data_IF_887998478597
#
_entry.id   IF_887998478597
#
_cell.length_a   1.000
_cell.length_b   1.000
_cell.length_c   1.000
_cell.angle_alpha   90.00
_cell.angle_beta   90.00
_cell.angle_gamma   90.00
#
_symmetry.space_group_name_H-M   'P 1'
#
loop_
_entity.id
_entity.type
_entity.pdbx_description
1 polymer ?
#
# COMPACT_ATOMS: atom_id res chain seq x y z
N UNK A 1 7.10 -8.61 17.54
CA UNK A 1 6.84 -7.08 17.42
C UNK A 1 6.92 -7.07 15.87
N UNK A 2 5.13 -6.32 15.46
CA UNK A 2 4.88 -5.70 14.23
C UNK A 2 5.78 -3.84 14.28
N UNK A 3 6.39 -4.29 12.84
CA UNK A 3 6.74 -2.77 12.82
C UNK A 3 6.39 -2.66 10.96
N UNK A 4 5.76 -1.16 10.81
CA UNK A 4 5.40 -0.72 9.77
C UNK A 4 5.80 0.24 9.26
N UNK A 5 6.48 0.49 8.50
CA UNK A 5 7.42 1.51 7.27
C UNK A 5 6.55 2.37 6.90
N UNK A 6 6.42 3.27 6.81
CA UNK A 6 5.53 4.07 5.53
C UNK A 6 6.50 5.10 5.13
N UNK A 7 7.02 4.47 3.89
CA UNK A 7 8.67 5.20 3.32
C UNK A 7 8.23 6.49 2.38
N UNK A 8 9.00 7.55 2.70
CA UNK A 8 9.18 8.69 1.91
C UNK A 8 9.69 8.75 0.66
N UNK A 9 8.86 7.89 -0.61
CA UNK A 9 9.54 7.36 -1.76
C UNK A 9 8.68 9.05 -2.29
N UNK A 10 8.07 9.75 -2.22
CA UNK A 10 7.84 10.94 -3.23
C UNK A 10 6.23 10.67 -3.61
N UNK A 11 6.35 10.50 -4.93
CA UNK A 11 5.02 10.60 -5.54
C UNK A 11 4.14 8.86 -5.29
N UNK A 12 4.41 8.59 -4.92
CA UNK A 12 3.83 7.05 -5.04
C UNK A 12 3.59 6.35 -3.42
N UNK A 13 3.64 4.77 -3.34
CA UNK A 13 3.48 4.19 -2.12
C UNK A 13 4.46 3.40 -1.94
N UNK A 14 5.05 3.24 -0.67
CA UNK A 14 6.33 1.97 -0.37
C UNK A 14 6.06 1.52 1.29
N UNK A 15 5.11 0.42 1.72
CA UNK A 15 4.74 0.13 3.21
C UNK A 15 5.61 -1.30 3.11
N UNK A 16 6.67 -1.01 4.09
CA UNK A 16 7.43 -2.14 4.56
C UNK A 16 7.29 -2.69 5.85
N UNK A 17 6.65 -4.15 5.70
CA UNK A 17 6.08 -4.79 7.40
C UNK A 17 6.65 -5.98 7.40
N UNK A 18 7.58 -6.22 8.82
CA UNK A 18 7.67 -6.94 9.74
C UNK A 18 6.82 -7.56 10.25
N UNK A 19 6.30 -8.45 9.82
CA UNK A 19 5.48 -9.45 10.93
C UNK A 19 6.02 -10.19 12.25
N UNK A 20 5.60 -10.55 13.50
CA UNK A 20 5.69 -11.34 14.54
C UNK A 20 6.04 -12.82 13.91
N UNK A 21 5.36 -12.65 13.08
CA UNK A 21 5.65 -14.21 12.31
C UNK A 21 6.70 -14.52 11.98
N UNK A 22 8.00 -13.83 11.85
CA UNK A 22 9.44 -13.57 11.29
C UNK A 22 9.37 -13.46 9.35
N UNK A 23 7.68 -13.26 8.75
CA UNK A 23 7.26 -12.47 7.91
C UNK A 23 7.78 -11.46 7.77
N UNK A 24 8.56 -11.22 6.08
CA UNK A 24 8.68 -9.56 5.48
C UNK A 24 7.28 -9.86 4.57
N UNK A 25 7.20 -8.33 4.55
CA UNK A 25 5.90 -7.94 3.01
C UNK A 25 6.27 -6.50 3.06
N UNK A 26 5.90 -6.33 1.81
CA UNK A 26 6.26 -5.31 0.70
C UNK A 26 4.67 -4.71 0.09
N UNK A 27 4.40 -3.48 0.43
CA UNK A 27 3.22 -3.45 -0.47
C UNK A 27 3.16 -2.21 -0.95
N UNK A 28 3.43 -1.86 -2.33
CA UNK A 28 4.00 -1.08 -3.14
C UNK A 28 4.97 -0.84 -2.60
N UNK A 29 5.94 0.00 -4.23
CA UNK A 29 7.31 -0.16 -4.27
C UNK A 29 7.92 0.94 -5.08
N UNK A 30 6.84 2.28 -5.13
CA UNK A 30 7.35 3.26 -5.93
C UNK A 30 9.17 4.00 -5.50
N UNK A 31 9.76 3.59 -6.90
CA UNK A 31 11.38 4.63 -7.01
C UNK A 31 11.38 4.86 -7.89
N UNK A 32 10.69 5.67 -8.40
CA UNK A 32 10.71 6.44 -9.41
C UNK A 32 11.54 7.85 -8.84
N UNK A 33 11.40 8.19 -7.56
CA UNK A 33 11.97 9.30 -7.30
C UNK A 33 12.10 10.99 -7.78
N UNK A 34 10.84 11.26 -8.09
CA UNK A 34 10.06 12.19 -9.10
C UNK A 34 9.83 13.30 -7.87
N UNK A 35 10.04 14.25 -8.53
CA UNK A 35 10.01 15.96 -7.35
C UNK A 35 10.34 15.86 -6.18
N UNK A 36 12.17 15.30 -6.52
CA UNK A 36 13.01 15.63 -5.44
C UNK A 36 13.49 16.77 -5.79
N UNK A 37 12.83 17.85 -5.65
CA UNK A 37 13.46 19.22 -5.16
C UNK A 37 13.44 19.57 -3.95
N UNK A 38 14.64 19.07 -3.45
CA UNK A 38 15.63 19.14 -2.54
C UNK A 38 14.68 17.90 -1.05
N UNK A 39 14.43 17.06 -1.25
CA UNK A 39 14.03 16.21 -0.30
C UNK A 39 14.68 15.10 -0.50
N UNK A 40 15.15 14.70 0.58
CA UNK A 40 16.02 13.30 0.97
C UNK A 40 14.75 12.12 1.03
N UNK A 41 14.37 11.76 -0.51
CA UNK A 41 14.01 10.69 -0.73
C UNK A 41 13.99 9.15 -0.30
N UNK A 42 13.27 8.32 0.37
CA UNK A 42 14.05 7.32 0.36
C UNK A 42 13.90 6.18 -0.89
N UNK A 43 15.17 5.71 -0.88
CA UNK A 43 14.77 4.68 -1.49
C UNK A 43 14.49 3.19 -0.77
N UNK A 44 13.70 2.60 -1.44
CA UNK A 44 13.02 1.27 -0.44
C UNK A 44 13.84 0.19 -0.48
N UNK A 45 14.64 0.00 -1.65
CA UNK A 45 15.58 -1.36 -1.88
C UNK A 45 17.02 -0.49 -0.94
N UNK A 46 17.55 0.39 -1.24
CA UNK A 46 18.48 0.74 0.00
C UNK A 46 18.13 0.33 1.34
N UNK A 47 16.68 1.00 1.49
CA UNK A 47 15.78 0.81 3.07
C UNK A 47 15.84 -0.54 3.56
N UNK A 48 15.79 -1.72 2.41
CA UNK A 48 15.38 -2.75 2.95
C UNK A 48 16.80 -3.80 3.19
N UNK A 49 17.60 -3.32 2.19
CA UNK A 49 19.05 -3.67 2.67
C UNK A 49 19.55 -3.04 4.15
N UNK A 50 19.38 -1.64 4.29
CA UNK A 50 19.75 -1.42 5.52
C UNK A 50 19.43 -2.46 6.68
N UNK A 51 17.70 -2.12 7.07
CA UNK A 51 17.31 -2.62 7.89
C UNK A 51 16.99 -3.75 8.13
N UNK A 52 16.69 -4.87 6.79
CA UNK A 52 16.87 -6.05 6.58
C UNK A 52 17.28 -6.74 5.84
N UNK A 53 18.62 -6.93 6.42
CA UNK A 53 19.58 -7.56 5.65
C UNK A 53 19.59 -9.22 5.11
N UNK A 54 19.36 -9.42 3.76
CA UNK A 54 19.57 -10.81 3.56
C UNK A 54 17.81 -11.33 3.94
N UNK A 55 16.84 -10.87 4.17
CA UNK A 55 15.34 -11.32 4.52
C UNK A 55 15.05 -11.00 2.89
N UNK A 56 14.61 -12.66 2.50
CA UNK A 56 13.69 -12.86 1.37
C UNK A 56 12.01 -11.75 1.54
N UNK A 57 11.58 -11.53 1.40
CA UNK A 57 9.99 -10.85 1.09
C UNK A 57 9.19 -12.06 0.33
N UNK A 58 8.48 -12.60 1.44
CA UNK A 58 7.49 -13.35 1.72
C UNK A 58 6.54 -13.08 1.03
N UNK A 59 5.70 -11.48 1.03
CA UNK A 59 4.57 -11.10 0.24
C UNK A 59 5.10 -9.97 -0.58
N UNK A 60 5.02 -9.87 -1.38
CA UNK A 60 4.79 -8.19 -2.45
C UNK A 60 3.45 -8.12 -2.92
N UNK A 61 3.11 -7.00 -1.86
CA UNK A 61 1.66 -6.78 -2.84
C UNK A 61 1.46 -5.76 -3.51
N UNK A 62 1.11 -5.72 -5.01
CA UNK A 62 1.10 -4.28 -5.85
C UNK A 62 -0.57 -4.11 -5.54
N UNK A 63 -0.74 -2.74 -4.96
CA UNK A 63 -1.98 -2.29 -4.81
C UNK A 63 -3.07 -2.90 -6.04
N UNK A 64 -2.51 -2.02 -7.13
CA UNK A 64 -3.14 -2.18 -8.32
C UNK A 64 -1.89 -1.60 -9.05
N UNK A 65 -2.46 -1.69 -10.87
CA UNK A 65 -1.50 -1.63 -11.55
C UNK A 65 -0.96 -0.31 -12.13
N UNK A 66 -1.14 0.28 -11.55
CA UNK A 66 -0.30 2.22 -12.13
C UNK A 66 1.01 2.50 -11.28
N UNK A 67 1.88 2.94 -12.28
CA UNK A 67 3.52 3.05 -12.02
C UNK A 67 3.97 3.99 -11.03
N UNK A 68 3.11 4.45 -10.28
CA UNK A 68 3.85 4.77 -8.62
C UNK A 68 3.02 3.75 -7.18
N UNK A 69 2.88 3.11 -7.70
CA UNK A 69 2.89 1.51 -7.12
C UNK A 69 4.00 0.54 -7.32
N UNK A 70 4.39 0.37 -8.19
CA UNK A 70 5.48 -0.44 -8.97
C UNK A 70 6.73 -0.06 -9.50
N UNK A 71 6.78 1.10 -9.57
CA UNK A 71 8.18 1.98 -10.25
C UNK A 71 9.09 1.04 -8.80
N UNK A 72 10.29 0.69 -9.59
CA UNK A 72 11.06 -0.22 -8.93
C UNK A 72 11.02 -1.83 -8.89
N UNK A 73 9.99 -2.01 -9.28
CA UNK A 73 10.12 -3.56 -9.26
C UNK A 73 11.02 -4.68 -10.04
N UNK A 74 11.32 -4.51 -10.93
CA UNK A 74 12.63 -5.48 -11.56
C UNK A 74 13.99 -4.65 -10.49
N UNK A 75 14.41 -3.70 -10.12
CA UNK A 75 15.38 -3.81 -9.25
C UNK A 75 14.85 -4.76 -8.19
N UNK A 76 14.02 -4.51 -7.61
CA UNK A 76 13.63 -4.96 -6.60
C UNK A 76 13.87 -6.41 -6.79
N UNK A 77 13.10 -7.30 -7.47
CA UNK A 77 13.16 -8.99 -7.91
C UNK A 77 14.26 -9.16 -8.42
N UNK A 78 15.39 -8.33 -8.57
CA UNK A 78 16.74 -8.87 -9.38
C UNK A 78 17.91 -8.65 -7.68
N UNK A 79 17.38 -8.03 -7.10
CA UNK A 79 17.90 -7.76 -5.44
C UNK A 79 17.32 -8.80 -4.67
N UNK A 80 16.15 -8.93 -4.58
CA UNK A 80 15.62 -10.04 -3.19
C UNK A 80 14.74 -10.67 -3.85
N UNK A 81 14.67 -12.13 -3.19
CA UNK A 81 13.45 -13.56 -3.21
C UNK A 81 12.17 -13.20 -3.21
N UNK A 82 11.25 -13.11 -3.82
CA UNK A 82 9.88 -13.00 -3.48
C UNK A 82 9.39 -13.97 -3.26
N UNK A 83 8.69 -14.78 -2.71
CA UNK A 83 8.05 -15.87 -2.51
C UNK A 83 6.65 -15.71 -3.21
N UNK A 84 5.99 -14.78 -2.70
CA UNK A 84 4.55 -14.60 -3.02
C UNK A 84 4.19 -12.71 -3.57
N UNK A 85 3.56 -13.31 -4.80
CA UNK A 85 3.67 -12.41 -5.47
C UNK A 85 2.06 -11.69 -5.37
N UNK A 86 1.02 -10.85 -4.86
CA UNK A 86 -0.53 -10.46 -4.90
C UNK A 86 -0.40 -9.61 -5.93
N UNK A 87 -1.32 -9.68 -6.76
CA UNK A 87 -1.76 -8.94 -8.09
C UNK A 87 -3.24 -8.69 -7.93
N UNK A 88 -4.03 -8.16 -8.70
CA UNK A 88 -5.08 -8.47 -9.43
C UNK A 88 -5.14 -8.96 -10.56
N UNK A 89 -6.07 -10.11 -11.13
CA UNK A 89 -6.23 -10.28 -12.63
C UNK A 89 -6.38 -9.45 -13.22
N UNK A 90 -5.83 -8.25 -13.16
CA UNK A 90 -6.63 -6.95 -14.23
C UNK A 90 -6.04 -6.96 -16.00
N UNK A 91 -6.43 -6.60 -16.31
CA UNK A 91 -6.13 -6.48 -17.94
C UNK A 91 -5.74 -4.90 -18.76
N UNK A 92 -4.64 -4.77 -17.38
CA UNK A 92 -4.35 -3.10 -17.83
C UNK A 92 -3.60 -3.36 -19.15
N UNK A 93 -3.35 -2.55 -19.73
CA UNK A 93 -2.54 -2.43 -20.91
C UNK A 93 -2.21 -0.70 -21.05
N UNK A 94 -0.86 -0.46 -21.08
CA UNK A 94 -0.30 1.24 -20.67
C UNK A 94 0.79 1.34 -22.75
N UNK A 95 0.79 2.50 -22.68
CA UNK A 95 1.86 3.14 -23.66
C UNK A 95 3.47 3.07 -23.13
N UNK A 96 3.55 2.44 -23.22
CA UNK A 96 5.28 1.85 -23.01
C UNK A 96 6.58 3.55 -23.49
N UNK A 97 5.76 3.38 -24.40
CA UNK A 97 6.81 4.95 -25.25
C UNK A 97 6.27 6.06 -24.35
N UNK A 98 5.32 6.38 -23.68
CA UNK A 98 5.37 7.32 -22.62
C UNK A 98 5.80 7.24 -21.52
N UNK A 99 6.03 6.52 -20.73
CA UNK A 99 6.40 6.42 -19.71
C UNK A 99 7.06 7.18 -19.09
N UNK A 100 8.03 7.71 -19.97
CA UNK A 100 9.28 8.75 -19.68
C UNK A 100 8.66 9.65 -19.66
N UNK A 101 7.79 9.89 -19.57
CA UNK A 101 6.53 11.30 -19.59
C UNK A 101 6.47 11.63 -18.27
N UNK A 102 6.28 10.35 -17.75
CA UNK A 102 5.68 10.05 -15.75
C UNK A 102 6.94 9.99 -15.14
N UNK A 103 8.12 10.17 -15.97
CA UNK A 103 9.49 9.64 -15.05
C UNK A 103 9.61 8.44 -14.83
N UNK A 104 9.14 7.57 -15.61
CA UNK A 104 8.93 5.88 -15.10
C UNK A 104 9.86 5.21 -16.09
N UNK A 105 10.21 4.25 -15.81
CA UNK A 105 10.80 3.04 -15.97
C UNK A 105 10.18 2.22 -17.13
N UNK A 106 10.68 1.87 -18.45
CA UNK A 106 10.12 0.57 -19.16
C UNK A 106 9.94 -0.66 -18.53
N UNK A 107 11.06 -1.15 -17.86
CA UNK A 107 11.91 -2.52 -17.29
C UNK A 107 10.35 -2.81 -15.75
N UNK A 108 9.98 -1.92 -15.55
CA UNK A 108 9.07 -1.87 -14.51
C UNK A 108 8.05 -2.74 -14.72
N UNK A 109 7.19 -2.19 -15.97
CA UNK A 109 5.96 -2.82 -16.94
C UNK A 109 6.40 -3.95 -17.11
N UNK A 110 7.18 -4.06 -18.04
CA UNK A 110 7.74 -5.52 -18.43
C UNK A 110 8.18 -6.55 -17.37
N UNK A 111 8.66 -5.81 -16.12
CA UNK A 111 8.92 -7.15 -15.11
C UNK A 111 8.00 -7.29 -14.57
N UNK A 112 6.82 -6.15 -14.08
CA UNK A 112 5.17 -6.66 -13.95
C UNK A 112 4.36 -7.71 -14.25
N UNK A 113 4.23 -7.27 -16.15
CA UNK A 113 4.28 -8.49 -17.07
C UNK A 113 4.54 -9.82 -16.80
N UNK A 114 6.08 -9.64 -16.83
CA UNK A 114 6.61 -11.33 -16.94
C UNK A 114 6.56 -12.11 -15.02
N UNK A 115 5.96 -11.11 -14.02
CA UNK A 115 5.76 -11.67 -12.87
C UNK A 115 4.09 -12.21 -12.53
N UNK A 116 3.44 -11.56 -13.21
CA UNK A 116 2.03 -11.73 -13.07
C UNK A 116 1.57 -12.72 -13.46
N UNK A 117 2.20 -13.87 -14.44
CA UNK A 117 2.20 -15.08 -15.36
C UNK A 117 2.30 -15.94 -14.25
N UNK A 118 3.63 -15.76 -13.37
CA UNK A 118 3.93 -17.33 -12.49
C UNK A 118 3.03 -17.93 -11.66
N UNK A 119 3.49 -19.38 -12.02
CA UNK A 119 2.96 -20.45 -10.99
C UNK A 119 3.61 -20.64 -10.08
N UNK A 120 5.23 -19.67 -9.72
CA UNK A 120 6.44 -20.10 -8.46
C UNK A 120 7.72 -19.19 -9.05
N UNK A 121 8.24 -18.52 -7.77
CA UNK A 121 9.48 -17.73 -7.52
C UNK A 121 8.94 -16.90 -8.37
N UNK A 122 8.04 -15.24 -8.14
CA UNK A 122 7.08 -15.72 -7.18
C UNK A 122 6.09 -16.58 -7.71
N UNK A 123 5.03 -16.92 -6.48
CA UNK A 123 3.83 -17.83 -6.98
C UNK A 123 3.11 -16.52 -7.14
N UNK A 124 1.89 -16.07 -7.82
CA UNK A 124 1.22 -15.56 -8.16
C UNK A 124 0.16 -15.60 -7.31
N UNK A 125 -0.65 -14.47 -7.00
CA UNK A 125 -2.10 -15.02 -5.88
C UNK A 125 -2.98 -14.10 -6.20
N UNK A 126 -3.66 -14.14 -6.82
CA UNK A 126 -5.30 -13.06 -6.55
C UNK A 126 -6.25 -13.14 -5.33
N UNK A 127 -6.43 -12.28 -4.15
CA UNK A 127 -6.70 -12.59 -2.93
C UNK A 127 -8.08 -11.76 -2.96
N UNK A 128 -8.83 -12.32 -2.86
CA UNK A 128 -10.16 -11.10 -2.79
C UNK A 128 -10.88 -11.32 -1.38
N UNK A 129 -11.70 -10.45 -1.37
CA UNK A 129 -12.62 -10.10 -0.01
C UNK A 129 -13.66 -11.29 -0.29
N UNK A 130 -14.44 -11.59 -1.42
CA UNK A 130 -15.18 -12.69 -1.63
C UNK A 130 -14.53 -14.08 -1.86
N UNK A 131 -13.34 -14.02 -1.67
CA UNK A 131 -12.70 -15.53 -1.67
C UNK A 131 -11.81 -16.78 -0.71
N UNK A 132 -12.25 -17.79 -1.30
CA UNK A 132 -12.44 -18.53 0.05
C UNK A 132 -10.63 -18.84 0.64
N UNK A 133 -9.52 -17.95 0.02
CA UNK A 133 -7.91 -18.51 0.46
C UNK A 133 -7.84 -17.23 1.26
N UNK A 134 -8.52 -16.73 2.12
CA UNK A 134 -8.33 -16.06 3.03
C UNK A 134 -8.00 -16.58 4.63
N UNK A 135 -8.02 -18.12 4.71
CA UNK A 135 -7.20 -18.82 5.66
C UNK A 135 -5.61 -18.99 5.96
N UNK A 136 -5.15 -18.56 4.15
CA UNK A 136 -3.58 -19.11 4.51
C UNK A 136 -2.83 -18.09 5.23
N UNK A 137 -2.90 -16.71 5.56
CA UNK A 137 -2.32 -15.90 5.64
C UNK A 137 -2.65 -15.09 7.65
N UNK A 138 -3.57 -16.46 7.82
CA UNK A 138 -3.76 -15.73 9.55
C UNK A 138 -2.64 -15.38 10.56
N UNK A 139 -1.36 -16.21 9.95
CA UNK A 139 -0.22 -16.05 10.85
C UNK A 139 0.21 -14.47 11.27
N UNK A 140 -0.16 -13.58 9.90
CA UNK A 140 0.09 -12.11 10.32
C UNK A 140 -0.60 -11.46 10.50
N UNK A 141 -1.81 -11.85 10.86
CA UNK A 141 -3.39 -11.09 10.91
C UNK A 141 -3.64 -10.52 9.80
N UNK A 142 -3.46 -10.54 8.22
CA UNK A 142 -3.66 -9.90 7.40
C UNK A 142 -5.32 -10.48 7.01
N UNK A 143 -6.02 -9.21 6.38
CA UNK A 143 -7.42 -9.43 6.30
C UNK A 143 -7.46 -8.66 4.76
N UNK A 144 -7.71 -9.04 3.15
CA UNK A 144 -7.87 -8.45 2.49
C UNK A 144 -9.41 -7.82 2.67
N UNK A 145 -9.81 -6.45 2.32
CA UNK A 145 -10.76 -5.89 2.78
C UNK A 145 -11.81 -5.64 1.21
N UNK A 146 -10.61 -5.40 0.18
CA UNK A 146 -10.99 -5.36 -1.47
C UNK A 146 -10.06 -5.82 -1.66
N UNK A 147 -9.67 -5.97 -3.41
CA UNK A 147 -10.84 -5.92 -4.37
C UNK A 147 -12.31 -7.23 -3.89
N UNK A 148 -13.32 -6.91 -4.43
CA UNK A 148 -14.04 -8.07 -4.63
C UNK A 148 -13.58 -8.74 -6.38
N UNK A 149 -14.22 -10.16 -6.84
CA UNK A 149 -14.30 -10.30 -7.89
C UNK A 149 -15.16 -8.97 -8.88
N UNK A 150 -16.02 -8.87 -8.05
CA UNK A 150 -17.00 -7.27 -9.18
C UNK A 150 -16.52 -6.19 -9.71
N UNK A 151 -15.86 -5.91 -8.30
CA UNK A 151 -15.02 -4.54 -8.50
C UNK A 151 -13.44 -4.52 -9.43
N UNK A 152 -12.90 -6.05 -9.65
CA UNK A 152 -12.13 -6.23 -10.58
C UNK A 152 -12.98 -6.00 -12.08
N UNK A 153 -13.80 -6.64 -12.37
CA UNK A 153 -15.18 -6.88 -13.30
C UNK A 153 -14.85 -5.33 -13.66
N UNK A 154 -15.63 -4.84 -12.56
CA UNK A 154 -15.78 -3.00 -12.96
C UNK A 154 -14.19 -2.16 -13.40
N UNK A 155 -13.16 -2.31 -12.77
CA UNK A 155 -12.01 -1.85 -12.73
C UNK A 155 -11.76 -2.24 -14.35
N UNK A 156 -11.55 -3.24 -15.35
CA UNK A 156 -11.16 -3.82 -16.20
C UNK A 156 -12.49 -2.96 -17.52
N UNK A 157 -13.86 -3.15 -17.17
CA UNK A 157 -14.74 -2.77 -17.62
C UNK A 157 -14.62 -1.10 -18.01
N UNK A 158 -14.02 -0.23 -17.14
CA UNK A 158 -14.02 1.15 -17.04
C UNK A 158 -12.27 1.61 -17.19
N UNK A 159 -11.61 0.56 -17.39
CA UNK A 159 -10.10 1.27 -17.14
C UNK A 159 -9.87 2.16 -15.86
N UNK A 160 -10.70 2.06 -14.68
CA UNK A 160 -10.61 2.69 -13.42
C UNK A 160 -9.60 1.58 -12.31
N UNK A 161 -8.40 1.43 -12.51
CA UNK A 161 -7.26 0.51 -12.24
C UNK A 161 -7.74 1.01 -10.26
N UNK A 162 -7.83 2.05 -10.47
CA UNK A 162 -7.52 2.20 -8.74
C UNK A 162 -8.91 1.72 -8.06
N UNK A 163 -9.95 1.36 -8.67
CA UNK A 163 -11.90 0.89 -8.11
C UNK A 163 -11.01 -0.50 -7.83
N UNK A 164 -9.82 -1.23 -8.24
CA UNK A 164 -9.30 -2.75 -7.84
C UNK A 164 -8.12 -2.78 -6.72
N UNK A 165 -8.06 -1.66 -6.01
CA UNK A 165 -7.20 -1.30 -5.44
C UNK A 165 -7.31 -2.63 -4.04
N UNK A 166 -6.07 -3.07 -3.69
CA UNK A 166 -6.00 -4.02 -2.26
C UNK A 166 -6.30 -2.80 -0.92
N UNK A 167 -7.13 -3.12 -0.52
CA UNK A 167 -7.28 -2.67 0.79
C UNK A 167 -7.46 -3.62 2.05
N UNK A 168 -6.05 -3.46 2.32
CA UNK A 168 -6.08 -4.60 3.56
C UNK A 168 -5.80 -3.79 4.83
N UNK A 169 -6.49 -5.38 5.67
CA UNK A 169 -6.80 -4.99 6.93
C UNK A 169 -5.47 -5.89 8.03
N UNK A 170 -4.80 -5.16 8.59
CA UNK A 170 -4.15 -5.87 9.41
C UNK A 170 -4.68 -5.66 11.02
N UNK A 171 -4.25 -6.40 12.01
CA UNK A 171 -4.73 -7.03 12.98
C UNK A 171 -3.99 -7.61 13.93
N UNK A 172 -3.14 -6.85 15.18
CA UNK A 172 -2.01 -7.24 15.65
C UNK A 172 -2.27 -6.43 17.39
N UNK A 173 -2.35 -7.61 18.64
CA UNK A 173 -1.98 -7.41 19.63
C UNK A 173 -3.24 -6.05 20.33
N UNK A 174 -4.85 -6.05 19.32
CA UNK A 174 -5.60 -5.28 19.42
C UNK A 174 -5.60 -3.84 18.59
N UNK A 175 -4.14 -4.02 17.68
CA UNK A 175 -4.05 -2.53 17.18
C UNK A 175 -4.30 -2.85 15.62
N UNK A 176 -5.36 -2.47 14.99
CA UNK A 176 -5.67 -2.67 13.89
C UNK A 176 -5.31 -1.19 12.75
N UNK A 177 -4.74 -1.76 11.73
CA UNK A 177 -4.10 -1.15 10.45
C UNK A 177 -5.31 -1.11 9.47
N UNK A 178 -5.35 -0.41 8.81
CA UNK A 178 -5.81 -0.28 7.33
C UNK A 178 -4.95 0.31 6.11
N UNK A 179 -4.73 -0.05 5.02
CA UNK A 179 -4.18 0.17 4.05
C UNK A 179 -4.89 0.70 2.77
N UNK A 180 -5.02 1.92 2.23
CA UNK A 180 -6.27 2.35 1.14
C UNK A 180 -5.92 1.65 -0.32
N UNK A 181 -4.55 1.33 -0.52
CA UNK A 181 -3.86 1.68 -1.84
C UNK A 181 -4.89 2.60 -2.48
N UNK A 182 -5.13 2.90 -3.45
CA UNK A 182 -5.81 4.41 -4.39
C UNK A 182 -7.23 3.74 -4.35
N UNK A 183 -7.71 3.27 -3.87
CA UNK A 183 -9.38 2.29 -3.68
C UNK A 183 -10.13 3.85 -4.01
N UNK A 184 -10.90 3.75 -5.21
CA UNK A 184 -12.07 4.84 -4.95
C UNK A 184 -12.93 4.88 -4.16
N UNK A 185 -13.36 6.53 -4.52
CA UNK A 185 -15.24 6.14 -3.54
C UNK A 185 -15.92 5.09 -3.46
N UNK A 186 -16.49 4.89 -4.72
CA UNK A 186 -17.25 3.65 -4.73
C UNK A 186 -16.15 2.10 -4.38
N UNK A 187 -15.28 1.82 -4.42
CA UNK A 187 -14.99 0.53 -4.00
C UNK A 187 -14.84 0.93 -2.20
N UNK A 188 -14.47 1.74 -1.82
CA UNK A 188 -15.22 2.31 0.04
C UNK A 188 -16.12 1.78 0.22
N UNK A 189 -17.34 1.91 -0.54
CA UNK A 189 -18.51 2.24 -0.84
C UNK A 189 -19.50 0.16 -0.65
N UNK A 190 -18.55 -0.02 -1.61
CA UNK A 190 -19.04 -1.83 -1.88
C UNK A 190 -17.95 -2.18 -0.98
N UNK A 191 -16.80 -1.92 -0.21
CA UNK A 191 -16.17 -2.40 0.59
C UNK A 191 -16.81 -2.52 2.28
N UNK A 192 -17.34 -1.01 2.62
CA UNK A 192 -18.48 -0.57 3.90
C UNK A 192 -19.49 -1.70 3.78
N UNK A 193 -20.40 -1.40 2.28
CA UNK A 193 -21.75 -2.90 2.31
C UNK A 193 -21.31 -4.15 2.23
N UNK A 194 -20.23 -4.40 2.17
CA UNK A 194 -19.86 -5.83 2.37
C UNK A 194 -19.47 -6.52 3.80
N UNK A 195 -18.77 -5.60 4.18
CA UNK A 195 -17.94 -6.53 5.95
C UNK A 195 -18.93 -5.70 6.42
N UNK A 196 -19.68 -4.37 6.08
CA UNK A 196 -20.38 -3.48 7.61
C UNK A 196 -18.98 -2.72 8.11
N UNK A 197 -19.91 -1.61 9.22
CA UNK A 197 -19.48 -0.83 9.78
C UNK A 197 -17.86 -0.87 10.73
N UNK A 198 -18.47 -1.86 11.58
CA UNK A 198 -17.48 -2.77 13.03
C UNK A 198 -16.55 -3.22 12.48
N UNK A 199 -16.23 -3.82 11.14
CA UNK A 199 -15.06 -4.30 10.32
C UNK A 199 -13.98 -3.16 9.74
N UNK A 200 -14.75 -2.18 9.16
CA UNK A 200 -13.62 -1.12 8.71
C UNK A 200 -12.97 -0.20 10.37
N UNK A 201 -13.35 -0.24 11.09
CA UNK A 201 -12.63 0.48 12.22
C UNK A 201 -11.39 0.36 12.47
N UNK A 202 -10.18 1.34 12.62
CA UNK A 202 -9.06 0.94 13.11
C UNK A 202 -8.42 2.20 13.49
N UNK A 203 -7.12 1.82 13.87
CA UNK A 203 -6.11 2.37 14.77
C UNK A 203 -5.41 3.76 14.23
N UNK A 204 -5.11 2.86 13.03
CA UNK A 204 -4.04 3.64 11.66
C UNK A 204 -4.56 3.15 10.38
N UNK A 205 -4.59 4.38 9.88
CA UNK A 205 -5.55 4.42 8.64
C UNK A 205 -4.19 5.27 7.40
N UNK A 206 -3.34 4.41 6.26
CA UNK A 206 -2.84 4.89 5.10
C UNK A 206 -3.88 5.28 4.68
N UNK A 207 -4.18 6.53 4.05
CA UNK A 207 -5.27 7.48 3.17
C UNK A 207 -5.26 6.90 1.64
N UNK A 208 -6.20 6.69 1.18
CA UNK A 208 -5.82 6.13 -0.43
C UNK A 208 -5.71 7.38 -1.35
N UNK A 209 -4.54 6.83 -1.98
CA UNK A 209 -4.25 8.17 -3.36
C UNK A 209 -3.83 9.18 -3.10
N UNK A 210 -3.18 9.21 -1.86
CA UNK A 210 -1.85 9.92 -1.88
C UNK A 210 -2.70 10.96 -1.18
N UNK A 211 -3.78 10.72 0.00
CA UNK A 211 -4.66 11.50 0.77
C UNK A 211 -5.74 12.45 -0.17
N UNK A 212 -6.17 11.85 -1.40
CA UNK A 212 -6.94 12.37 -2.16
C UNK A 212 -8.31 12.82 -1.28
N UNK A 213 -9.22 13.71 -1.46
CA UNK A 213 -10.34 13.69 -0.59
C UNK A 213 -11.18 13.54 -1.79
N UNK A 214 -10.91 13.22 -3.08
CA UNK A 214 -11.90 12.46 -3.96
C UNK A 214 -11.78 10.75 -3.84
N UNK A 215 -11.04 10.37 -3.30
CA UNK A 215 -10.67 9.01 -2.90
C UNK A 215 -11.66 7.96 -1.78
N UNK A 216 -11.95 8.64 -0.41
CA UNK A 216 -12.92 8.49 0.64
C UNK A 216 -13.90 9.52 0.49
N UNK A 217 -15.08 8.92 0.72
CA UNK A 217 -16.53 9.83 1.40
C UNK A 217 -16.50 9.95 2.79
N UNK A 218 -16.56 11.07 3.49
CA UNK A 218 -16.66 11.45 5.11
C UNK A 218 -17.58 10.52 5.81
N UNK A 219 -18.77 9.83 5.18
CA UNK A 219 -19.66 8.95 5.76
C UNK A 219 -18.75 7.17 5.90
N UNK A 220 -18.07 7.07 4.84
CA UNK A 220 -17.50 5.81 5.01
C UNK A 220 -15.89 5.99 6.27
N UNK A 221 -15.56 7.53 5.72
CA UNK A 221 -14.27 7.73 6.51
C UNK A 221 -14.44 7.61 8.01
N UNK A 222 -15.88 8.30 8.29
CA UNK A 222 -16.25 8.68 9.64
C UNK A 222 -16.34 7.23 10.27
N UNK A 223 -16.40 5.89 9.91
CA UNK A 223 -16.33 3.93 10.04
C UNK A 223 -15.05 3.52 10.46
N UNK A 224 -13.73 4.21 9.94
CA UNK A 224 -12.98 3.94 9.88
C UNK A 224 -12.19 4.42 11.62
N UNK A 225 -12.63 5.54 11.72
CA UNK A 225 -12.59 6.36 13.20
C UNK A 225 -10.96 6.26 13.49
N UNK A 226 -9.85 6.56 12.84
CA UNK A 226 -8.72 6.30 12.92
C UNK A 226 -8.57 7.29 14.18
N UNK A 227 -6.96 6.90 15.00
CA UNK A 227 -6.37 7.95 15.69
C UNK A 227 -5.50 8.35 14.62
N UNK A 228 -4.86 7.67 14.29
CA UNK A 228 -3.79 8.29 12.99
C UNK A 228 -3.81 7.91 11.58
N UNK A 229 -3.60 8.78 10.61
CA UNK A 229 -3.63 8.80 9.57
C UNK A 229 -2.44 9.14 8.93
N UNK A 230 -2.26 8.40 7.84
CA UNK A 230 -0.92 8.51 7.55
C UNK A 230 -1.24 8.77 5.92
N UNK A 231 -0.38 9.51 5.38
CA UNK A 231 -0.36 10.10 3.64
C UNK A 231 0.58 9.93 3.07
N UNK A 232 1.00 9.28 2.33
CA UNK A 232 1.94 8.90 1.51
C UNK A 232 2.03 10.29 0.24
N UNK A 233 2.64 11.31 0.43
CA UNK A 233 2.73 12.22 -0.62
C UNK A 233 4.02 12.99 -0.54
N UNK A 234 4.44 13.70 -1.97
CA UNK A 234 5.62 14.59 -1.93
C UNK A 234 5.05 15.62 -2.29
N UNK A 235 6.43 16.66 -2.08
CA UNK A 235 5.99 18.15 -1.66
C UNK A 235 5.82 18.67 -3.19
N UNK A 236 4.94 20.00 -3.08
CA UNK A 236 4.25 20.69 -4.36
C UNK A 236 3.07 20.30 -4.45
N UNK A 237 2.77 18.96 -4.34
CA UNK A 237 1.46 18.26 -3.83
C UNK A 237 0.61 18.86 -2.93
N UNK A 238 -0.71 18.74 -2.54
CA UNK A 238 -1.55 19.16 -2.08
C UNK A 238 -2.55 18.60 -1.57
N UNK A 239 -2.38 17.80 -0.09
CA UNK A 239 -3.49 16.50 0.10
C UNK A 239 -4.45 17.85 1.43
N UNK A 240 -5.79 17.19 1.31
CA UNK A 240 -7.09 17.51 2.30
C UNK A 240 -6.68 17.97 3.67
N UNK A 241 -5.67 18.24 4.08
CA UNK A 241 -5.40 18.05 5.19
C UNK A 241 -6.75 18.26 6.43
N UNK A 242 -7.56 19.37 5.94
CA UNK A 242 -8.27 19.56 7.12
C UNK A 242 -9.07 18.36 6.63
N UNK A 243 -9.72 18.09 5.44
CA UNK A 243 -10.43 17.01 5.48
C UNK A 243 -10.08 15.27 6.15
N UNK A 244 -8.47 15.12 6.40
CA UNK A 244 -8.29 14.17 6.81
C UNK A 244 -8.31 14.29 8.38
N UNK A 245 -8.01 15.81 9.06
CA UNK A 245 -8.04 15.96 10.36
C UNK A 245 -9.18 16.03 11.17
N UNK A 246 -10.32 16.53 10.34
CA UNK A 246 -11.64 16.11 10.49
C UNK A 246 -12.40 15.08 11.27
N UNK A 247 -11.48 13.92 11.08
CA UNK A 247 -11.78 12.59 11.57
C UNK A 247 -10.62 11.90 12.15
N UNK A 248 -9.65 12.48 11.78
CA UNK A 248 -7.87 11.67 12.73
C UNK A 248 -8.40 12.04 14.31
N UNK A 249 -8.55 11.15 15.29
CA UNK A 249 -9.04 11.82 16.80
C UNK A 249 -7.20 12.25 17.43
N UNK A 250 -6.00 11.82 16.72
CA UNK A 250 -4.92 12.17 17.35
C UNK A 250 -3.78 13.15 16.26
N UNK A 251 -3.65 12.72 15.67
CA UNK A 251 -2.89 13.26 14.27
C UNK A 251 -2.31 12.91 12.81
N UNK A 252 -2.40 13.51 11.98
CA UNK A 252 -2.15 13.28 10.77
C UNK A 252 -1.12 13.45 10.05
N UNK A 253 -0.17 12.03 9.84
CA UNK A 253 0.89 12.26 9.35
C UNK A 253 1.31 12.33 7.73
N UNK A 254 2.17 13.10 7.14
CA UNK A 254 2.39 13.06 5.55
C UNK A 254 4.33 12.68 5.46
N UNK A 255 4.20 11.72 4.39
CA UNK A 255 5.50 11.59 4.29
C UNK A 255 6.66 12.57 3.91
N UNK A 256 5.91 13.44 3.13
CA UNK A 256 6.46 14.86 2.61
C UNK A 256 7.18 15.76 4.02
N UNK A 257 6.05 15.73 4.94
CA UNK A 257 6.71 16.70 5.95
C UNK A 257 7.49 15.83 7.33
N UNK A 258 7.34 14.57 7.15
CA UNK A 258 8.35 13.86 8.29
C UNK A 258 8.91 12.53 7.89
N UNK A 259 9.47 12.79 6.50
CA UNK A 259 9.91 11.75 6.33
C UNK A 259 9.48 10.05 6.19
N UNK A 260 10.64 8.90 7.06
CA UNK A 260 9.49 7.84 7.45
C UNK A 260 8.38 7.89 7.81
N UNK A 261 7.77 7.17 8.17
CA UNK A 261 6.94 7.15 9.08
C UNK A 261 7.01 5.36 9.66
N UNK A 262 7.20 5.35 11.09
CA UNK A 262 7.14 4.42 11.59
C UNK A 262 6.35 3.90 12.87
N UNK A 263 5.93 3.24 12.58
CA UNK A 263 4.94 2.12 13.59
C UNK A 263 5.31 1.04 14.58
N UNK A 264 5.19 0.74 15.39
CA UNK A 264 5.72 -0.36 16.21
C UNK A 264 4.83 -1.04 17.37
N UNK A 265 4.81 -2.00 17.36
CA UNK A 265 3.42 -2.29 17.97
C UNK A 265 3.87 -4.02 18.44
N UNK A 266 3.93 -4.12 20.11
CA UNK A 266 4.26 -5.01 21.18
C UNK A 266 3.31 -5.10 21.84
N UNK A 267 2.86 -5.85 23.32
CA UNK A 267 2.87 -5.83 24.20
C UNK A 267 3.04 -4.37 25.50
N UNK A 268 4.25 -4.30 25.09
CA UNK A 268 4.95 -3.11 25.68
C UNK A 268 4.71 -1.99 25.16
N UNK A 269 5.04 -1.86 23.93
CA UNK A 269 5.18 -1.14 23.09
C UNK A 269 4.34 -0.71 21.99
N UNK A 270 3.56 0.48 22.33
CA UNK A 270 2.48 1.01 20.82
C UNK A 270 2.91 2.64 20.29
N UNK A 271 3.48 2.58 19.27
CA UNK A 271 4.39 4.09 19.33
C UNK A 271 4.27 4.13 17.78
N UNK A 272 3.81 5.06 17.16
CA UNK A 272 4.15 5.91 15.86
C UNK A 272 4.76 6.97 16.12
N UNK A 273 5.78 7.01 15.15
CA UNK A 273 7.10 7.85 15.23
C UNK A 273 8.01 8.38 13.87
N UNK A 274 8.29 9.58 13.03
CA UNK A 274 8.59 9.62 12.14
C UNK A 274 10.09 9.69 11.83
N UNK A 275 10.42 8.72 11.89
CA UNK A 275 11.97 8.56 10.98
C UNK A 275 12.86 9.93 10.09
N UNK A 276 13.11 10.70 10.95
CA UNK A 276 13.94 11.47 10.13
C UNK A 276 15.11 10.61 9.07
N UNK A 277 14.64 10.89 7.96
CA UNK A 277 15.59 10.58 6.15
C UNK A 277 16.26 12.11 7.07
N UNK A 278 17.82 11.35 7.30
CA UNK A 278 18.98 12.37 7.56
C UNK A 278 19.02 13.58 6.59
#
# INVERSE_FOLDING_TARGET
>A
MLKVHFLNVGKGNCTVIKFPSGNLAVIDIDNSRIDDDNDVLQDPIQFLNTEYPNQSIFRFVLTHPDMDHMSGLDELHSSRTITNFWDTDNDKEIDTDKLHLGGYKTEDWEKYQELRVKDENPKVLHIYQDGEAQSYWKEDGVKVLGPSKSMLKKANETEEYNHCSYVIKIEHEGIKIILGGDATKEAWKDILEYHGKDELQANVFLAPHHGSPDNIEKDVFAHISPQYVIISDHRGHSYDYAYYNDLATEQVYSTKHFGNITLEVSDAVKKIYPEKNG
#
